data_IF_198197304969
#
_entry.id   IF_198197304969
#
_cell.length_a   1.000
_cell.length_b   1.000
_cell.length_c   1.000
_cell.angle_alpha   90.00
_cell.angle_beta   90.00
_cell.angle_gamma   90.00
#
_symmetry.space_group_name_H-M   'P 1'
#
loop_
_entity.id
_entity.type
_entity.pdbx_description
1 polymer ?
#
# COMPACT_ATOMS: atom_id res chain seq x y z
N UNK A 1 -19.24 29.31 -69.81
CA UNK A 1 -18.44 30.35 -68.98
C UNK A 1 -18.32 29.63 -67.24
N UNK A 2 -17.35 28.66 -67.41
CA UNK A 2 -15.92 28.86 -66.70
C UNK A 2 -15.44 30.03 -66.07
N UNK A 3 -15.20 29.87 -64.73
CA UNK A 3 -14.01 30.71 -64.22
C UNK A 3 -13.41 29.66 -63.11
N UNK A 4 -12.29 30.20 -62.98
CA UNK A 4 -11.27 28.85 -62.09
C UNK A 4 -10.62 29.34 -61.06
N UNK A 5 -9.95 28.40 -60.11
CA UNK A 5 -9.64 28.08 -59.33
C UNK A 5 -8.79 30.21 -58.07
N UNK A 6 -8.27 29.90 -57.07
CA UNK A 6 -7.45 28.93 -56.26
C UNK A 6 -7.18 27.88 -55.03
N UNK A 7 -6.53 27.47 -55.11
CA UNK A 7 -5.48 26.76 -54.24
C UNK A 7 -5.61 26.76 -52.52
N UNK A 8 -5.46 25.46 -52.02
CA UNK A 8 -5.06 25.08 -51.14
C UNK A 8 -3.96 23.84 -50.91
N UNK A 9 -2.65 24.28 -50.67
CA UNK A 9 -1.66 23.53 -51.21
C UNK A 9 -1.49 22.13 -49.62
N UNK A 10 -1.10 21.22 -50.66
CA UNK A 10 -0.85 20.25 -49.61
C UNK A 10 0.66 20.13 -48.84
N UNK A 11 0.76 19.88 -47.92
CA UNK A 11 1.92 19.57 -47.22
C UNK A 11 1.98 18.32 -46.09
N UNK A 12 2.60 17.11 -46.94
CA UNK A 12 2.59 15.63 -46.03
C UNK A 12 4.06 16.05 -45.41
N UNK A 13 3.94 15.48 -43.93
CA UNK A 13 5.26 15.91 -43.11
C UNK A 13 5.29 14.29 -43.05
N UNK A 14 6.75 14.18 -43.66
CA UNK A 14 6.80 12.30 -43.20
C UNK A 14 7.62 12.36 -42.07
N UNK A 15 7.13 11.32 -41.11
CA UNK A 15 7.94 10.57 -39.81
C UNK A 15 9.50 10.41 -40.57
N UNK A 16 10.79 10.52 -40.18
CA UNK A 16 11.93 9.88 -40.29
C UNK A 16 12.13 9.22 -39.07
N UNK A 17 12.29 7.96 -39.13
CA UNK A 17 12.65 7.26 -37.96
C UNK A 17 14.38 7.41 -37.68
N UNK A 18 14.41 6.67 -36.15
CA UNK A 18 15.50 6.77 -35.97
C UNK A 18 16.18 7.64 -35.48
N UNK A 19 16.06 8.10 -33.90
CA UNK A 19 16.99 8.52 -32.76
C UNK A 19 16.76 8.10 -31.50
N UNK A 20 17.79 7.29 -30.98
CA UNK A 20 18.05 6.66 -29.57
C UNK A 20 18.86 7.60 -28.96
N UNK A 21 17.92 8.45 -27.85
CA UNK A 21 18.48 9.74 -27.52
C UNK A 21 19.30 9.14 -25.99
N UNK A 22 20.95 9.56 -26.05
CA UNK A 22 21.65 9.31 -25.12
C UNK A 22 21.12 9.77 -23.99
N UNK A 23 21.73 8.72 -22.38
CA UNK A 23 21.83 9.29 -21.22
C UNK A 23 23.17 10.28 -21.14
N UNK A 24 22.96 11.47 -21.14
CA UNK A 24 23.77 13.26 -20.58
C UNK A 24 23.33 14.19 -20.56
N UNK A 25 22.04 14.38 -19.85
CA UNK A 25 22.25 15.41 -19.30
C UNK A 25 22.54 16.08 -17.35
N UNK A 26 23.70 16.38 -17.47
CA UNK A 26 24.48 16.83 -16.15
C UNK A 26 23.56 17.93 -15.85
N UNK A 27 23.02 18.25 -15.09
CA UNK A 27 22.28 19.46 -14.56
C UNK A 27 23.03 19.69 -13.01
N UNK A 28 23.46 21.29 -12.73
CA UNK A 28 24.52 21.31 -11.80
C UNK A 28 24.17 21.06 -10.70
N UNK A 29 24.92 20.67 -9.53
CA UNK A 29 24.57 20.89 -8.10
C UNK A 29 23.47 21.71 -7.18
N UNK A 30 22.04 21.00 -7.06
CA UNK A 30 21.66 21.16 -6.03
C UNK A 30 21.41 20.17 -4.45
N UNK A 31 22.31 20.87 -4.08
CA UNK A 31 23.20 20.47 -2.56
C UNK A 31 22.08 19.66 -1.76
N UNK A 32 21.24 18.74 -1.81
CA UNK A 32 20.39 18.34 -0.99
C UNK A 32 20.98 17.56 0.11
N UNK A 33 20.74 18.59 1.40
CA UNK A 33 21.65 17.13 2.73
C UNK A 33 21.28 15.99 2.78
N UNK A 34 21.96 14.81 2.74
CA UNK A 34 21.97 13.05 3.08
C UNK A 34 20.92 12.74 2.69
N UNK A 35 20.45 12.67 0.97
CA UNK A 35 19.98 11.70 0.93
C UNK A 35 20.75 9.78 1.14
N UNK A 36 19.92 9.19 2.39
CA UNK A 36 20.32 8.18 2.62
C UNK A 36 20.46 7.20 1.44
N UNK A 37 21.30 6.69 0.50
CA UNK A 37 21.97 6.08 -0.47
C UNK A 37 21.32 4.61 -0.30
N UNK A 38 20.24 4.12 0.09
CA UNK A 38 19.69 2.93 0.15
C UNK A 38 20.24 2.31 -0.80
N UNK A 39 21.54 1.22 -0.68
CA UNK A 39 22.24 0.23 -1.03
C UNK A 39 21.19 -0.78 -1.43
N UNK A 40 20.16 -0.83 -2.73
CA UNK A 40 19.41 -2.08 -3.00
C UNK A 40 20.75 -2.75 -3.33
N UNK A 41 20.77 -4.21 -2.66
CA UNK A 41 21.65 -5.46 -3.12
C UNK A 41 20.42 -6.23 -3.63
N UNK A 42 20.88 -6.73 -5.15
CA UNK A 42 19.61 -7.52 -5.60
C UNK A 42 19.70 -8.86 -5.00
N UNK A 43 19.23 -9.96 -4.92
CA UNK A 43 19.40 -11.08 -4.30
C UNK A 43 20.02 -11.70 -5.60
N UNK A 44 21.22 -12.10 -5.29
CA UNK A 44 22.25 -13.05 -5.75
C UNK A 44 21.71 -14.63 -6.04
N UNK A 45 21.46 -15.00 -6.97
CA UNK A 45 20.53 -15.70 -6.89
C UNK A 45 20.68 -17.31 -6.37
N UNK A 46 22.23 -17.26 -6.00
CA UNK A 46 22.57 -18.37 -5.28
C UNK A 46 22.07 -18.73 -3.53
N UNK A 47 20.58 -18.47 -3.57
CA UNK A 47 19.98 -18.81 -2.48
C UNK A 47 20.01 -20.16 -2.12
N UNK A 48 20.50 -20.89 -1.49
CA UNK A 48 20.39 -22.12 -0.26
C UNK A 48 19.21 -21.28 0.76
N UNK A 49 18.28 -22.28 0.68
CA UNK A 49 17.18 -21.60 2.16
C UNK A 49 17.54 -22.59 3.15
N UNK A 50 18.06 -21.50 4.02
CA UNK A 50 18.72 -21.64 5.63
C UNK A 50 17.66 -21.26 6.78
N UNK A 51 17.52 -22.21 7.50
CA UNK A 51 16.61 -22.02 8.31
C UNK A 51 17.08 -22.07 9.81
N UNK A 52 16.88 -21.37 10.88
CA UNK A 52 17.65 -20.81 11.94
C UNK A 52 16.64 -21.75 12.60
N UNK A 53 16.65 -22.86 13.42
CA UNK A 53 15.64 -23.97 14.44
C UNK A 53 15.92 -23.24 15.72
N UNK A 54 16.88 -21.81 16.28
CA UNK A 54 16.86 -22.02 17.99
C UNK A 54 15.49 -21.26 17.99
N UNK A 55 15.25 -21.42 19.39
CA UNK A 55 13.83 -21.20 20.15
C UNK A 55 14.77 -19.86 20.31
N UNK A 56 13.20 -19.25 20.84
CA UNK A 56 13.49 -17.75 21.59
C UNK A 56 13.31 -17.65 23.04
N UNK A 57 14.59 -17.49 23.28
CA UNK A 57 15.17 -16.81 25.26
C UNK A 57 13.84 -16.93 25.99
N UNK A 58 13.54 -17.59 26.99
CA UNK A 58 12.71 -17.62 27.84
C UNK A 58 12.28 -16.79 28.77
N UNK A 59 13.11 -15.66 28.77
CA UNK A 59 13.08 -14.34 29.56
C UNK A 59 12.19 -13.35 28.52
N UNK A 60 11.21 -13.71 27.24
CA UNK A 60 10.88 -13.02 26.40
C UNK A 60 9.66 -13.91 26.34
N UNK A 61 8.32 -13.37 26.79
CA UNK A 61 7.12 -14.07 26.40
C UNK A 61 6.62 -13.76 25.30
N UNK A 62 6.26 -14.73 25.04
CA UNK A 62 5.54 -15.49 23.77
C UNK A 62 4.47 -14.91 23.42
N UNK A 63 4.50 -14.16 21.88
CA UNK A 63 2.92 -13.63 21.29
C UNK A 63 2.45 -14.50 20.44
N UNK A 64 1.47 -14.89 20.16
CA UNK A 64 0.61 -15.42 18.93
C UNK A 64 0.68 -14.11 17.66
N UNK A 65 1.78 -14.90 17.03
CA UNK A 65 1.47 -14.27 15.52
C UNK A 65 0.40 -14.07 15.15
N UNK A 66 0.25 -13.28 14.16
CA UNK A 66 -0.95 -12.13 13.20
C UNK A 66 -1.79 -13.86 11.80
N UNK A 67 -0.79 -14.45 11.53
CA UNK A 67 -0.78 -15.52 10.94
C UNK A 67 -2.09 -15.26 9.55
N UNK A 68 -2.10 -14.05 8.77
CA UNK A 68 -2.73 -13.49 7.97
C UNK A 68 -1.80 -13.48 6.99
N UNK A 69 -2.09 -13.77 5.38
CA UNK A 69 -1.46 -13.43 4.10
C UNK A 69 -1.46 -11.63 3.81
N UNK A 70 -0.78 -11.46 3.02
CA UNK A 70 -0.55 -10.21 2.77
C UNK A 70 -2.33 -9.68 2.00
N UNK A 71 -2.82 -10.38 1.24
CA UNK A 71 -4.21 -9.96 0.71
C UNK A 71 -4.86 -9.31 2.01
N UNK A 72 -5.43 -10.30 2.79
CA UNK A 72 -6.30 -9.86 4.14
C UNK A 72 -5.71 -9.00 4.63
N UNK A 73 -4.37 -8.78 5.11
CA UNK A 73 -3.68 -7.54 5.62
C UNK A 73 -4.02 -6.55 5.17
N UNK A 74 -3.65 -6.40 4.01
CA UNK A 74 -3.76 -5.18 3.14
C UNK A 74 -5.32 -4.60 3.01
N UNK A 75 -6.19 -5.34 3.23
CA UNK A 75 -7.94 -5.49 3.47
C UNK A 75 -7.90 -5.03 4.39
N UNK A 76 -7.39 -5.52 5.76
CA UNK A 76 -7.98 -4.57 7.03
C UNK A 76 -6.71 -3.43 7.60
N UNK A 77 -5.88 -3.32 6.86
CA UNK A 77 -5.09 -2.78 6.95
C UNK A 77 -5.15 -0.88 7.94
N UNK A 78 -6.50 -0.32 6.96
CA UNK A 78 -6.87 1.25 7.34
C UNK A 78 -7.56 0.59 8.87
N UNK A 79 -8.20 -0.60 8.99
CA UNK A 79 -8.92 -0.63 10.24
C UNK A 79 -8.15 -0.60 11.85
N UNK A 80 -6.62 -2.07 10.95
CA UNK A 80 -5.69 -1.59 12.02
C UNK A 80 -5.07 -0.12 12.40
N UNK A 81 -4.95 0.19 11.45
CA UNK A 81 -4.21 1.90 11.76
C UNK A 81 -5.14 2.44 12.78
N UNK A 82 -6.83 2.66 12.45
CA UNK A 82 -7.21 3.18 13.14
C UNK A 82 -7.49 2.61 14.67
N UNK A 83 -7.59 1.43 14.71
CA UNK A 83 -7.60 1.31 16.02
C UNK A 83 -6.15 1.26 16.98
N UNK A 84 -5.60 0.65 16.34
CA UNK A 84 -3.84 0.38 16.83
C UNK A 84 -2.83 1.67 16.34
N UNK A 85 -3.30 2.35 16.11
CA UNK A 85 -2.53 4.03 16.06
C UNK A 85 -1.89 4.03 17.11
N UNK A 86 -2.35 4.24 18.52
CA UNK A 86 -1.17 4.92 19.40
C UNK A 86 -0.11 3.62 19.65
N UNK A 87 -0.75 2.48 19.31
CA UNK A 87 0.66 1.02 19.68
C UNK A 87 1.70 1.60 18.72
N UNK A 88 0.96 1.55 17.30
CA UNK A 88 2.02 1.72 16.24
C UNK A 88 3.33 2.75 16.22
N UNK A 89 2.64 4.00 17.06
CA UNK A 89 3.28 5.36 16.93
C UNK A 89 4.38 5.30 18.04
N UNK A 90 3.88 4.47 19.31
CA UNK A 90 4.73 4.21 20.40
C UNK A 90 6.00 3.83 19.92
N UNK A 91 5.63 2.03 19.16
CA UNK A 91 6.28 1.19 18.22
C UNK A 91 7.60 2.44 17.79
N UNK A 92 7.09 3.12 16.54
CA UNK A 92 7.88 3.42 16.11
C UNK A 92 8.99 4.84 16.68
N UNK A 93 8.26 5.46 17.57
CA UNK A 93 9.02 6.79 18.09
C UNK A 93 9.76 5.73 19.26
N UNK A 94 9.78 4.60 19.88
CA UNK A 94 10.80 3.68 20.55
C UNK A 94 12.17 3.49 19.74
N UNK A 95 11.66 2.93 18.58
CA UNK A 95 12.75 2.87 17.67
C UNK A 95 13.24 4.06 17.19
N UNK A 96 12.95 4.82 16.99
CA UNK A 96 13.68 6.08 16.71
C UNK A 96 14.57 6.25 18.16
N UNK A 97 14.20 6.51 19.11
CA UNK A 97 15.01 6.84 20.07
C UNK A 97 15.78 5.61 20.48
N UNK A 98 16.23 4.10 20.08
CA UNK A 98 16.97 3.41 20.42
C UNK A 98 18.40 3.27 19.87
N UNK A 99 18.38 4.54 19.02
CA UNK A 99 19.72 4.73 18.61
C UNK A 99 20.83 3.34 17.90
N UNK A 100 19.28 2.14 16.90
CA UNK A 100 20.04 1.37 16.13
C UNK A 100 19.91 0.15 17.26
N UNK A 101 19.40 0.34 18.15
CA UNK A 101 18.93 -0.94 19.01
C UNK A 101 17.59 -1.37 19.02
N UNK A 102 16.85 -0.98 18.35
CA UNK A 102 15.45 -0.86 18.36
C UNK A 102 14.66 -2.38 18.53
N UNK A 103 15.00 -3.17 17.98
CA UNK A 103 14.90 -4.51 17.47
C UNK A 103 15.04 -5.09 19.10
N UNK A 104 15.83 -4.79 19.71
CA UNK A 104 15.95 -5.67 20.84
C UNK A 104 15.10 -5.21 22.34
N UNK A 105 15.54 -3.61 22.05
CA UNK A 105 14.71 -2.50 23.47
C UNK A 105 13.18 -2.51 23.34
N UNK A 106 12.40 -2.48 21.89
CA UNK A 106 11.44 -2.34 21.88
C UNK A 106 10.22 -3.12 21.69
N UNK A 107 10.91 -4.69 21.92
CA UNK A 107 10.13 -6.01 21.92
C UNK A 107 8.65 -6.12 22.90
N UNK A 108 8.66 -4.94 23.86
CA UNK A 108 7.24 -5.09 24.42
C UNK A 108 6.27 -4.25 24.29
N UNK A 109 6.72 -3.22 22.89
CA UNK A 109 5.78 -2.20 22.33
C UNK A 109 5.17 -3.09 20.91
N UNK A 110 6.37 -3.80 20.33
CA UNK A 110 6.24 -4.44 19.17
C UNK A 110 5.26 -5.65 19.63
N UNK A 111 4.73 -6.13 20.61
CA UNK A 111 3.73 -7.41 21.24
C UNK A 111 2.77 -6.50 21.36
N UNK A 112 2.93 -5.27 21.92
CA UNK A 112 1.32 -4.34 21.85
C UNK A 112 0.66 -4.67 20.26
N UNK A 113 1.35 -4.24 19.48
CA UNK A 113 1.36 -4.04 18.19
C UNK A 113 0.64 -5.20 17.82
N UNK A 114 1.09 -6.36 17.54
CA UNK A 114 1.22 -7.56 17.14
C UNK A 114 -0.32 -7.68 17.62
N UNK A 115 -0.49 -7.82 19.34
CA UNK A 115 -1.86 -8.17 19.75
C UNK A 115 -2.86 -7.18 19.27
N UNK A 116 -2.67 -6.05 19.48
CA UNK A 116 -4.09 -5.48 18.69
C UNK A 116 -4.61 -5.50 17.02
N UNK A 117 -3.44 -5.79 16.23
CA UNK A 117 -3.97 -6.19 14.86
C UNK A 117 -4.25 -7.74 15.15
N UNK A 118 -3.87 -8.54 15.58
CA UNK A 118 -4.43 -9.64 15.66
C UNK A 118 -5.83 -9.39 16.24
N UNK A 119 -6.53 -8.80 17.33
CA UNK A 119 -7.91 -8.32 18.15
C UNK A 119 -8.42 -7.62 16.89
N UNK A 120 -8.17 -7.16 15.50
CA UNK A 120 -8.72 -6.33 14.93
C UNK A 120 -9.25 -7.54 14.17
N UNK A 121 -8.47 -8.49 13.78
CA UNK A 121 -8.73 -9.77 12.39
C UNK A 121 -9.38 -10.30 12.87
N UNK A 122 -9.47 -10.95 14.58
CA UNK A 122 -10.24 -12.01 15.34
C UNK A 122 -11.90 -10.64 14.87
N UNK A 123 -12.14 -9.77 15.30
CA UNK A 123 -12.73 -8.92 15.09
C UNK A 123 -13.99 -9.07 13.97
N UNK A 124 -13.23 -8.62 13.01
CA UNK A 124 -13.75 -8.49 11.51
C UNK A 124 -14.10 -10.43 11.17
N UNK A 125 -13.23 -11.09 11.41
CA UNK A 125 -13.54 -12.53 11.30
C UNK A 125 -15.20 -13.12 11.95
N UNK A 126 -15.27 -12.20 13.02
CA UNK A 126 -16.93 -12.82 13.76
C UNK A 126 -17.79 -12.09 13.31
N UNK A 127 -17.54 -10.92 12.68
CA UNK A 127 -18.81 -9.69 12.65
C UNK A 127 -18.91 -9.31 11.12
N UNK A 128 -17.90 -9.81 10.17
CA UNK A 128 -17.79 -9.08 8.69
C UNK A 128 -17.15 -10.26 7.61
N UNK A 129 -16.97 -11.35 7.92
CA UNK A 129 -16.07 -12.25 7.44
C UNK A 129 -16.87 -12.51 5.96
N UNK A 130 -17.79 -12.62 5.39
CA UNK A 130 -18.36 -12.57 4.20
C UNK A 130 -17.78 -11.40 3.35
N UNK A 131 -17.96 -10.25 3.89
CA UNK A 131 -17.56 -9.13 3.13
C UNK A 131 -16.24 -8.89 2.57
N UNK A 132 -15.86 -9.06 3.94
CA UNK A 132 -13.72 -9.44 4.22
C UNK A 132 -13.12 -10.28 3.48
N UNK A 133 -13.76 -11.60 2.85
CA UNK A 133 -13.35 -12.49 2.26
C UNK A 133 -13.56 -12.38 0.88
N UNK A 134 -14.31 -12.14 0.49
CA UNK A 134 -15.11 -11.21 -0.81
C UNK A 134 -13.93 -10.00 -1.21
N UNK A 135 -13.62 -9.13 -0.76
CA UNK A 135 -12.93 -7.98 -1.01
C UNK A 135 -11.36 -8.53 -0.96
N UNK A 136 -10.64 -9.08 0.27
CA UNK A 136 -8.91 -9.64 -0.43
C UNK A 136 -9.15 -10.42 -1.20
N UNK A 137 -10.12 -11.51 -1.68
CA UNK A 137 -10.21 -12.29 -2.55
C UNK A 137 -10.29 -11.68 -4.29
N UNK A 138 -10.54 -10.40 -4.18
CA UNK A 138 -10.40 -9.25 -4.86
C UNK A 138 -9.31 -8.89 -5.25
N UNK A 139 -8.49 -8.95 -4.42
CA UNK A 139 -6.98 -7.78 -4.07
C UNK A 139 -6.22 -9.16 -4.57
N UNK A 140 -6.49 -10.26 -4.37
CA UNK A 140 -5.22 -11.51 -4.54
C UNK A 140 -5.64 -11.80 -6.10
N UNK A 141 -6.49 -11.45 -6.14
CA UNK A 141 -6.52 -11.92 -7.72
C UNK A 141 -6.18 -10.23 -8.41
N UNK A 142 -5.90 -9.26 -7.99
CA UNK A 142 -5.76 -7.76 -8.91
C UNK A 142 -4.12 -7.39 -8.76
N UNK A 143 -3.27 -8.01 -8.55
CA UNK A 143 -2.20 -7.56 -8.38
C UNK A 143 -1.83 -6.53 -6.76
N UNK A 144 -2.99 -7.13 -5.93
CA UNK A 144 -3.47 -6.20 -4.40
C UNK A 144 -3.50 -4.75 -4.81
N UNK A 145 -4.58 -4.32 -6.01
CA UNK A 145 -4.51 -3.12 -6.55
C UNK A 145 -6.00 -2.75 -5.64
N UNK A 146 -5.99 -1.37 -4.56
CA UNK A 146 -7.38 -1.41 -4.22
C UNK A 146 -8.23 -0.69 -4.94
N UNK A 147 -7.78 0.27 -5.75
CA UNK A 147 -8.89 0.75 -6.94
C UNK A 147 -9.72 -0.38 -7.90
N UNK A 148 -9.46 -1.73 -8.07
CA UNK A 148 -9.67 -2.84 -8.69
C UNK A 148 -11.23 -3.55 -7.90
N UNK A 149 -11.17 -2.61 -6.16
CA UNK A 149 -11.74 -3.56 -5.22
C UNK A 149 -13.12 -2.99 -5.01
N UNK A 150 -13.20 -1.60 -5.33
CA UNK A 150 -14.03 -0.58 -4.42
C UNK A 150 -15.31 -1.47 -4.52
N UNK A 151 -15.67 -2.29 -5.53
CA UNK A 151 -17.05 -2.93 -5.70
C UNK A 151 -17.18 -3.54 -3.43
N UNK A 152 -16.37 -4.08 -3.91
CA UNK A 152 -16.30 -5.08 -2.84
C UNK A 152 -15.78 -4.42 -1.62
N UNK A 153 -15.23 -3.42 -1.30
CA UNK A 153 -15.13 -2.59 -0.17
C UNK A 153 -15.54 -2.04 0.31
N UNK A 154 -16.60 -1.21 -0.33
CA UNK A 154 -17.77 -0.57 0.55
C UNK A 154 -18.63 -1.26 1.09
N UNK A 155 -19.04 -2.70 0.97
CA UNK A 155 -19.55 -3.41 1.86
C UNK A 155 -19.20 -3.69 3.04
N UNK A 156 -17.78 -3.92 2.75
CA UNK A 156 -17.28 -4.25 4.38
C UNK A 156 -16.82 -3.03 4.74
N UNK A 157 -16.22 -1.72 4.39
CA UNK A 157 -16.42 -0.68 5.53
C UNK A 157 -17.56 -0.06 6.07
N UNK A 158 -18.99 -0.14 5.53
CA UNK A 158 -20.04 -0.23 6.44
C UNK A 158 -20.22 -1.31 7.01
N UNK A 159 -19.97 -2.58 7.12
CA UNK A 159 -20.32 -3.70 7.71
C UNK A 159 -19.14 -3.32 9.37
N UNK A 160 -18.11 -2.65 8.97
CA UNK A 160 -16.83 -2.67 9.64
C UNK A 160 -17.34 -1.51 11.20
N UNK A 161 -18.04 -0.70 9.99
CA UNK A 161 -18.49 0.75 11.00
C UNK A 161 -19.75 0.45 11.89
N UNK A 162 -20.26 -0.63 10.99
CA UNK A 162 -22.10 -0.78 11.88
C UNK A 162 -21.61 -1.24 13.18
N UNK A 163 -20.36 -2.73 12.81
CA UNK A 163 -20.38 -3.15 14.01
C UNK A 163 -19.40 -3.08 15.18
N UNK A 164 -17.87 -2.39 14.76
CA UNK A 164 -16.93 -2.32 15.36
C UNK A 164 -16.53 -0.70 15.72
N UNK A 165 -17.20 0.00 15.02
CA UNK A 165 -17.03 1.01 14.95
C UNK A 165 -16.05 2.05 14.29
N UNK A 166 -15.13 1.55 13.44
CA UNK A 166 -13.88 1.84 12.56
C UNK A 166 -14.67 2.38 11.51
N UNK A 167 -13.48 3.40 11.17
CA UNK A 167 -13.90 3.93 9.95
C UNK A 167 -12.32 4.15 9.48
N UNK A 168 -12.52 4.03 7.77
CA UNK A 168 -11.42 3.92 6.73
C UNK A 168 -11.52 5.70 6.46
N UNK A 169 -10.50 6.50 7.19
CA UNK A 169 -9.57 7.75 7.27
C UNK A 169 -8.53 7.58 6.38
N UNK A 170 -8.15 8.88 5.82
CA UNK A 170 -6.83 8.94 4.67
C UNK A 170 -6.58 10.30 5.95
N UNK A 171 -5.33 10.16 6.49
CA UNK A 171 -4.53 11.18 7.18
C UNK A 171 -4.34 12.67 5.96
N UNK A 172 -4.14 13.41 6.08
CA UNK A 172 -3.73 14.34 5.19
C UNK A 172 -4.36 14.81 3.65
N UNK A 173 -5.85 13.97 3.83
CA UNK A 173 -6.78 14.09 2.81
C UNK A 173 -7.29 15.51 2.68
N UNK A 174 -7.20 16.64 1.18
CA UNK A 174 -7.38 17.86 1.68
C UNK A 174 -8.94 18.09 1.71
N UNK A 175 -9.75 19.01 2.56
CA UNK A 175 -11.27 18.89 2.79
C UNK A 175 -12.10 19.16 2.09
N UNK A 176 -11.56 19.72 0.55
CA UNK A 176 -12.45 20.50 -0.20
C UNK A 176 -12.89 19.57 -1.37
N UNK A 177 -11.62 18.28 -1.12
CA UNK A 177 -11.69 16.89 -2.10
C UNK A 177 -12.48 15.70 -1.80
N UNK A 178 -12.89 15.05 -2.54
CA UNK A 178 -13.66 13.68 -1.74
C UNK A 178 -12.42 13.14 -1.87
N UNK A 179 -12.07 12.23 -0.70
CA UNK A 179 -11.42 11.00 -0.98
C UNK A 179 -11.30 9.48 -2.04
N UNK A 180 -10.34 9.22 -2.48
CA UNK A 180 -10.41 8.73 -3.29
C UNK A 180 -11.41 7.13 -3.28
N UNK A 181 -11.20 6.68 -2.37
CA UNK A 181 -11.96 5.60 -2.03
C UNK A 181 -13.71 5.55 -1.97
N UNK A 182 -13.98 7.24 -1.91
CA UNK A 182 -15.36 7.59 -2.18
C UNK A 182 -15.98 8.00 -3.54
N UNK A 183 -14.56 8.14 -4.32
CA UNK A 183 -15.18 8.54 -5.38
C UNK A 183 -15.79 7.44 -6.40
N UNK A 184 -17.40 7.99 -6.68
CA UNK A 184 -18.03 7.24 -7.62
C UNK A 184 -17.63 6.41 -8.62
N UNK A 185 -16.32 7.09 -9.63
CA UNK A 185 -15.76 6.22 -10.43
C UNK A 185 -14.23 6.41 -10.55
N UNK A 186 -13.39 5.13 -10.56
CA UNK A 186 -11.89 4.65 -10.75
C UNK A 186 -11.65 5.18 -12.19
N UNK A 187 -10.95 6.00 -12.39
CA UNK A 187 -10.45 5.90 -13.62
C UNK A 187 -8.98 4.63 -14.22
N UNK A 188 -8.24 4.70 -13.73
CA UNK A 188 -7.60 3.20 -13.51
C UNK A 188 -8.05 1.85 -13.10
N UNK A 189 -9.17 1.54 -12.74
CA UNK A 189 -9.95 0.02 -12.56
C UNK A 189 -10.11 -0.15 -14.31
N UNK A 190 -9.72 -1.56 -14.21
CA UNK A 190 -10.01 -2.32 -15.37
C UNK A 190 -11.43 -2.53 -16.21
N UNK A 191 -12.15 -2.08 -15.49
CA UNK A 191 -13.80 -2.25 -15.96
C UNK A 191 -14.68 -1.44 -15.11
N UNK A 192 -15.75 -0.98 -15.34
CA UNK A 192 -16.91 -0.50 -14.78
C UNK A 192 -17.37 -1.49 -13.30
N UNK A 193 -17.15 -2.59 -14.03
CA UNK A 193 -17.88 -3.49 -12.69
C UNK A 193 -17.20 -4.20 -11.66
N UNK A 194 -15.89 -3.97 -11.56
CA UNK A 194 -15.00 -3.13 -10.78
C UNK A 194 -14.96 -2.17 -9.77
N UNK A 195 -15.94 -1.00 -10.05
CA UNK A 195 -15.84 -0.05 -9.25
C UNK A 195 -16.74 -0.21 -8.17
#
# INVERSE_FOLDING_TARGET
>A
MSAREPRYAIHTISAPSTACFPVSAVLPDLEYPSVLTYHFSPPRFNQQVLIDTTPLPDHIPKVPEIGASSAPLLSASYFIGARCKPYNDDYMHCKDQSNGKGEMDCLREGRKVTRCAGSVLEDINKSCLDEFRKHWECLDNNNQQLWQCRRWERPLNKCVFDNLKLEKTIPGAPENETPVHLRKKQIFAHSIASQ
#
